data_IF_454489073579
#
_entry.id   IF_454489073579
#
_cell.length_a   1.000
_cell.length_b   1.000
_cell.length_c   1.000
_cell.angle_alpha   90.00
_cell.angle_beta   90.00
_cell.angle_gamma   90.00
#
_symmetry.space_group_name_H-M   'P 1'
#
loop_
_entity.id
_entity.type
_entity.pdbx_description
1 polymer ?
#
# COMPACT_ATOMS: atom_id res chain seq x y z
N UNK A 1 39.85 -11.56 -40.96
CA UNK A 1 38.17 -11.90 -40.68
C UNK A 1 38.40 -12.08 -39.06
N UNK A 2 37.72 -11.26 -38.25
CA UNK A 2 37.42 -11.58 -36.95
C UNK A 2 36.28 -13.16 -36.62
N UNK A 3 36.47 -14.11 -35.69
CA UNK A 3 35.58 -15.02 -35.67
C UNK A 3 34.51 -14.28 -34.90
N UNK A 4 33.97 -13.83 -35.00
CA UNK A 4 32.56 -13.55 -33.89
C UNK A 4 32.21 -14.66 -33.07
N UNK A 5 32.63 -14.98 -32.16
CA UNK A 5 32.48 -15.98 -31.12
C UNK A 5 31.03 -15.69 -30.33
N UNK A 6 30.47 -16.63 -31.41
CA UNK A 6 28.80 -16.64 -30.85
C UNK A 6 28.72 -16.45 -29.26
N UNK A 7 28.23 -16.02 -28.62
CA UNK A 7 28.28 -15.89 -27.10
C UNK A 7 26.61 -16.92 -26.57
N UNK A 8 26.80 -17.96 -26.22
CA UNK A 8 26.01 -19.37 -25.87
C UNK A 8 25.34 -18.80 -24.90
N UNK A 9 25.22 -17.33 -24.17
CA UNK A 9 24.64 -17.24 -22.79
C UNK A 9 22.88 -17.15 -23.40
N UNK A 10 22.60 -18.15 -22.45
CA UNK A 10 20.66 -18.07 -22.48
C UNK A 10 20.41 -16.85 -22.46
N UNK A 11 19.05 -16.78 -22.46
CA UNK A 11 18.27 -15.24 -22.10
C UNK A 11 18.31 -14.62 -20.94
N UNK A 12 18.30 -15.78 -20.07
CA UNK A 12 18.44 -15.51 -18.51
C UNK A 12 19.88 -14.67 -17.97
N UNK A 13 20.58 -15.08 -18.72
CA UNK A 13 22.24 -15.18 -18.27
C UNK A 13 22.36 -13.58 -19.15
N UNK A 14 21.92 -13.13 -20.17
CA UNK A 14 22.04 -11.99 -21.02
C UNK A 14 21.40 -10.86 -20.16
N UNK A 15 20.03 -11.13 -19.66
CA UNK A 15 19.12 -10.46 -18.70
C UNK A 15 20.24 -10.05 -17.77
N UNK A 16 20.82 -11.15 -17.00
CA UNK A 16 21.36 -10.55 -15.21
C UNK A 16 22.59 -9.82 -16.09
N UNK A 17 23.41 -9.82 -16.96
CA UNK A 17 24.72 -8.99 -17.70
C UNK A 17 24.35 -8.08 -18.19
N UNK A 18 23.05 -7.63 -18.02
CA UNK A 18 22.38 -6.20 -18.26
C UNK A 18 22.85 -5.27 -17.13
N UNK A 19 22.96 -3.76 -17.48
CA UNK A 19 22.79 -2.65 -16.46
C UNK A 19 21.27 -2.43 -15.86
N UNK A 20 21.31 -1.51 -15.39
CA UNK A 20 19.88 -1.57 -14.64
C UNK A 20 18.98 -0.66 -15.63
N UNK A 21 19.42 0.71 -16.70
CA UNK A 21 19.25 1.55 -17.51
C UNK A 21 18.67 0.52 -18.83
N UNK A 22 19.46 -0.16 -19.17
CA UNK A 22 18.99 -1.42 -19.95
C UNK A 22 18.18 -2.27 -19.57
N UNK A 23 17.64 -2.93 -18.45
CA UNK A 23 16.95 -3.67 -18.13
C UNK A 23 15.54 -2.72 -17.83
N UNK A 24 15.11 -1.57 -17.50
CA UNK A 24 13.97 -1.06 -17.13
C UNK A 24 13.91 -0.48 -18.94
N UNK A 25 14.71 -0.18 -19.86
CA UNK A 25 14.41 0.09 -21.15
C UNK A 25 13.98 -1.19 -21.69
N UNK A 26 14.25 -2.74 -21.60
CA UNK A 26 13.71 -3.60 -21.56
C UNK A 26 12.30 -4.09 -21.55
N UNK A 27 12.31 -3.58 -20.10
CA UNK A 27 10.59 -3.72 -19.39
C UNK A 27 10.09 -2.81 -20.16
N UNK A 28 10.18 -1.64 -20.51
CA UNK A 28 9.15 -0.68 -21.07
C UNK A 28 8.88 -0.84 -22.95
N UNK A 29 10.05 -2.09 -23.32
CA UNK A 29 9.38 -2.44 -24.85
C UNK A 29 8.70 -3.66 -24.69
N UNK A 30 8.87 -4.15 -23.56
CA UNK A 30 7.94 -5.91 -23.58
C UNK A 30 7.04 -5.66 -24.03
N UNK A 31 6.31 -6.60 -24.61
CA UNK A 31 4.84 -6.67 -25.10
C UNK A 31 4.21 -7.31 -23.73
N UNK A 32 3.10 -6.81 -23.53
CA UNK A 32 1.81 -7.95 -22.60
C UNK A 32 2.11 -9.65 -22.67
N UNK A 33 2.64 -10.14 -21.76
CA UNK A 33 2.68 -11.24 -21.53
C UNK A 33 4.08 -12.09 -22.14
N UNK A 34 4.92 -11.07 -22.19
CA UNK A 34 6.28 -11.52 -22.25
C UNK A 34 7.14 -12.40 -21.05
N UNK A 35 7.29 -13.57 -21.28
CA UNK A 35 7.53 -14.29 -20.16
C UNK A 35 8.75 -14.34 -19.43
N UNK A 36 9.53 -13.37 -19.83
CA UNK A 36 10.64 -12.89 -19.67
C UNK A 36 10.07 -11.46 -18.31
N UNK A 37 9.84 -11.31 -18.42
CA UNK A 37 9.02 -9.82 -17.58
C UNK A 37 9.32 -10.31 -16.14
N UNK A 38 8.82 -11.08 -15.94
CA UNK A 38 9.20 -11.86 -14.02
C UNK A 38 10.46 -11.31 -13.86
N UNK A 39 11.74 -12.20 -15.11
CA UNK A 39 13.22 -12.44 -14.38
C UNK A 39 13.66 -10.97 -14.26
N UNK A 40 13.23 -10.32 -15.88
CA UNK A 40 13.93 -8.67 -16.03
C UNK A 40 13.61 -7.67 -14.33
N UNK A 41 12.09 -8.19 -14.19
CA UNK A 41 11.34 -7.11 -13.12
C UNK A 41 12.59 -7.72 -11.31
N UNK A 42 12.53 -9.03 -11.02
CA UNK A 42 13.26 -9.73 -10.05
C UNK A 42 14.79 -9.08 -10.20
N UNK A 43 15.41 -8.78 -11.77
CA UNK A 43 16.89 -8.48 -12.09
C UNK A 43 17.04 -6.89 -11.43
N UNK A 44 16.10 -6.46 -11.67
CA UNK A 44 15.76 -4.71 -11.77
C UNK A 44 16.17 -4.45 -10.03
N UNK A 45 15.00 -5.36 -9.31
CA UNK A 45 14.43 -5.24 -7.83
C UNK A 45 16.14 -5.66 -7.12
N UNK A 46 16.82 -6.49 -7.45
CA UNK A 46 18.01 -6.46 -7.35
C UNK A 46 19.23 -5.62 -7.08
N UNK A 47 19.15 -4.65 -7.50
CA UNK A 47 19.85 -3.73 -7.82
C UNK A 47 19.54 -2.74 -6.40
N UNK A 48 20.81 -1.78 -6.25
CA UNK A 48 21.46 -0.99 -5.19
C UNK A 48 20.63 -0.01 -4.55
N UNK A 49 19.96 0.87 -6.24
CA UNK A 49 20.24 2.05 -6.57
C UNK A 49 18.72 2.23 -7.31
N UNK A 50 17.57 2.16 -7.14
CA UNK A 50 16.19 2.15 -7.75
C UNK A 50 15.42 3.36 -7.30
N UNK A 51 15.52 4.23 -8.55
CA UNK A 51 14.68 5.47 -7.91
C UNK A 51 13.24 5.29 -7.51
N UNK A 52 12.23 6.32 -7.36
CA UNK A 52 10.95 6.14 -7.21
C UNK A 52 10.46 5.61 -8.37
N UNK A 53 10.50 6.44 -9.65
CA UNK A 53 10.17 6.55 -10.98
C UNK A 53 9.99 4.90 -11.56
N UNK A 54 11.33 4.47 -10.80
CA UNK A 54 11.79 3.46 -11.56
C UNK A 54 10.90 1.80 -10.53
N UNK A 55 10.78 2.77 -9.30
CA UNK A 55 9.58 1.49 -8.78
C UNK A 55 8.22 1.73 -9.04
N UNK A 56 7.85 3.10 -9.28
CA UNK A 56 6.38 3.15 -9.78
C UNK A 56 6.10 2.39 -11.40
N UNK A 57 7.60 2.32 -12.43
CA UNK A 57 7.65 1.77 -13.22
C UNK A 57 7.34 0.25 -13.29
N UNK A 58 8.18 -0.36 -12.43
CA UNK A 58 8.02 -1.63 -11.66
C UNK A 58 6.59 -1.96 -11.91
N UNK A 59 6.07 -1.45 -10.84
CA UNK A 59 4.51 -1.55 -10.48
C UNK A 59 3.68 -1.58 -11.48
N UNK A 60 3.82 -0.83 -12.71
CA UNK A 60 3.23 -1.06 -13.95
C UNK A 60 2.88 -2.34 -15.10
N UNK A 61 4.27 -3.04 -15.15
CA UNK A 61 4.79 -3.13 -15.76
C UNK A 61 4.88 -4.86 -15.08
N UNK A 62 5.22 -5.12 -13.65
CA UNK A 62 5.45 -5.97 -12.76
C UNK A 62 4.04 -7.36 -12.98
N UNK A 63 4.20 -8.55 -13.18
CA UNK A 63 3.06 -9.59 -12.87
C UNK A 63 3.08 -9.26 -10.82
N UNK A 64 1.08 -9.43 -10.08
CA UNK A 64 0.88 -9.47 -9.48
C UNK A 64 1.76 -10.13 -8.07
N UNK A 65 2.35 -11.12 -8.45
CA UNK A 65 3.25 -12.31 -7.79
C UNK A 65 4.61 -11.20 -7.00
N UNK A 66 5.30 -10.21 -7.87
CA UNK A 66 6.30 -9.91 -7.61
C UNK A 66 6.16 -8.42 -6.60
N UNK A 67 5.31 -7.61 -6.92
CA UNK A 67 4.25 -6.63 -6.01
C UNK A 67 5.01 -6.95 -4.60
N UNK A 68 4.95 -7.98 -3.82
CA UNK A 68 5.89 -7.80 -2.12
C UNK A 68 6.75 -7.03 -2.13
N UNK A 69 8.09 -7.53 -3.36
CA UNK A 69 9.55 -7.49 -3.27
C UNK A 69 9.35 -5.93 -3.53
N UNK A 70 8.50 -5.66 -4.45
CA UNK A 70 8.62 -4.04 -4.95
C UNK A 70 8.57 -3.39 -3.88
N UNK A 71 7.29 -3.54 -3.27
CA UNK A 71 7.11 -2.89 -1.54
C UNK A 71 7.86 -2.63 -0.83
N UNK A 72 8.58 -4.07 -0.43
CA UNK A 72 9.69 -4.09 0.25
C UNK A 72 10.75 -3.27 0.11
N UNK A 73 10.89 -2.75 -1.01
CA UNK A 73 12.33 -2.10 -1.87
C UNK A 73 11.64 -0.45 -1.78
N UNK A 74 10.49 -0.32 -1.96
CA UNK A 74 10.14 1.06 -1.49
C UNK A 74 10.18 1.42 -0.56
N UNK A 75 10.29 0.79 0.59
CA UNK A 75 10.09 1.20 2.33
C UNK A 75 11.39 1.16 2.58
N UNK A 76 12.56 -0.10 1.83
CA UNK A 76 13.92 0.75 1.92
C UNK A 76 14.56 1.91 1.89
N UNK A 77 14.24 2.30 0.77
CA UNK A 77 14.42 3.73 0.03
C UNK A 77 13.80 4.70 0.58
N UNK A 78 13.42 4.62 1.90
CA UNK A 78 12.39 5.47 2.47
C UNK A 78 11.27 6.79 2.38
N UNK A 79 11.04 5.92 1.16
CA UNK A 79 9.61 6.75 0.35
C UNK A 79 8.58 6.67 0.99
N UNK A 80 7.59 7.59 1.22
CA UNK A 80 6.32 7.75 2.29
C UNK A 80 5.30 7.11 1.12
N UNK A 81 5.34 5.85 1.53
CA UNK A 81 3.86 4.75 1.94
C UNK A 81 2.98 5.52 1.02
N UNK A 82 2.28 6.78 1.73
CA UNK A 82 1.21 7.65 0.95
C UNK A 82 1.35 8.15 -0.44
N UNK A 83 2.75 8.30 -1.00
CA UNK A 83 2.78 9.13 -2.30
C UNK A 83 2.72 8.09 -3.30
N UNK A 84 2.59 6.64 -2.81
CA UNK A 84 2.72 5.60 -3.42
C UNK A 84 0.52 5.29 -3.36
N UNK A 85 0.19 5.36 -2.33
CA UNK A 85 -1.46 5.07 -2.53
C UNK A 85 -2.53 5.80 -3.85
N UNK A 86 -1.69 6.80 -4.37
CA UNK A 86 -2.33 7.42 -4.92
C UNK A 86 -2.24 6.73 -6.71
N UNK A 87 -1.15 6.21 -7.07
CA UNK A 87 -1.15 5.54 -7.96
C UNK A 87 -1.64 3.78 -7.97
N UNK A 88 -1.82 3.29 -6.88
CA UNK A 88 -2.44 2.04 -6.61
C UNK A 88 -4.45 2.30 -6.49
N UNK A 89 -4.57 3.34 -5.92
CA UNK A 89 -6.24 3.42 -5.81
C UNK A 89 -6.72 3.23 -7.66
N UNK A 90 -5.82 3.69 -8.60
CA UNK A 90 -6.14 3.73 -10.06
C UNK A 90 -6.03 2.29 -10.70
N UNK A 91 -5.44 0.91 -9.70
CA UNK A 91 -5.29 -0.26 -10.26
C UNK A 91 -6.47 -0.77 -9.55
N UNK A 92 -7.43 -1.87 -10.79
CA UNK A 92 -8.26 -2.90 -10.80
C UNK A 92 -7.32 -3.93 -10.61
N UNK A 93 -7.51 -4.94 -9.68
CA UNK A 93 -7.17 -6.23 -9.11
C UNK A 93 -6.92 -6.94 -8.00
N UNK A 94 -7.72 -7.80 -7.50
CA UNK A 94 -7.76 -8.52 -5.98
C UNK A 94 -6.03 -8.46 -4.98
N UNK A 95 -5.38 -9.13 -6.09
CA UNK A 95 -3.69 -8.63 -5.77
C UNK A 95 -3.47 -7.40 -5.02
N UNK A 96 -3.59 -6.94 -6.66
CA UNK A 96 -2.94 -5.27 -5.66
C UNK A 96 -3.57 -4.59 -4.44
N UNK A 97 -5.02 -4.95 -4.31
CA UNK A 97 -5.84 -4.29 -3.16
C UNK A 97 -5.30 -5.41 -1.57
N UNK A 98 -4.76 -6.84 -1.60
CA UNK A 98 -4.43 -7.60 -0.85
C UNK A 98 -2.95 -7.02 -0.16
N UNK A 99 -2.51 -6.85 -1.68
CA UNK A 99 -0.97 -5.87 -0.85
C UNK A 99 -1.08 -4.87 -0.53
N UNK A 100 -1.66 -4.19 -0.96
CA UNK A 100 -2.06 -2.78 -0.45
C UNK A 100 -2.56 -2.93 1.10
N UNK A 101 -3.22 -3.78 1.42
CA UNK A 101 -3.43 -4.16 3.28
C UNK A 101 -2.41 -5.09 4.30
N UNK A 102 -2.04 -5.71 3.33
CA UNK A 102 -0.78 -6.12 3.81
C UNK A 102 0.42 -5.44 4.30
N UNK A 103 0.92 -4.71 3.09
CA UNK A 103 1.65 -3.12 3.26
C UNK A 103 1.11 -2.32 4.38
N UNK A 104 -0.16 -2.13 4.22
CA UNK A 104 -0.56 -1.16 5.59
C UNK A 104 -0.53 -2.06 7.08
N UNK A 105 -0.59 -3.57 7.02
CA UNK A 105 -0.55 -3.86 8.00
C UNK A 105 0.75 -4.38 8.38
N UNK A 106 1.73 -4.38 7.73
CA UNK A 106 2.68 -5.01 7.84
C UNK A 106 3.91 -4.23 8.68
N UNK A 107 3.41 -2.65 8.16
CA UNK A 107 4.67 -2.09 8.07
C UNK A 107 4.91 -0.75 8.73
N UNK A 108 3.20 -0.26 8.75
CA UNK A 108 3.57 1.01 9.21
C UNK A 108 2.03 0.84 10.18
N UNK A 109 2.13 1.74 11.31
CA UNK A 109 1.21 2.26 12.57
C UNK A 109 -0.38 2.44 11.82
N UNK A 110 -0.80 1.80 12.77
CA UNK A 110 -2.71 2.25 12.14
C UNK A 110 -2.74 3.09 11.80
N UNK A 111 -2.34 4.25 12.48
CA UNK A 111 -2.97 5.84 12.66
C UNK A 111 -2.65 6.01 11.27
N UNK A 112 -1.40 5.74 10.50
CA UNK A 112 -0.77 5.90 9.31
C UNK A 112 -1.52 5.52 8.10
N UNK A 113 -1.88 4.26 8.50
CA UNK A 113 -2.87 3.53 7.37
C UNK A 113 -4.25 4.03 7.37
N UNK A 114 -4.64 4.71 8.21
CA UNK A 114 -6.17 4.73 8.83
C UNK A 114 -5.93 6.07 7.50
N UNK A 115 -4.74 7.08 7.29
CA UNK A 115 -4.55 8.11 6.78
C UNK A 115 -4.97 8.33 5.74
N UNK A 116 -4.21 7.08 4.92
CA UNK A 116 -3.61 6.65 3.55
C UNK A 116 -5.15 6.26 3.17
N UNK A 117 -6.06 5.38 3.68
CA UNK A 117 -7.36 5.00 3.33
C UNK A 117 -7.91 6.00 3.10
N UNK A 118 -8.20 6.51 4.07
CA UNK A 118 -9.06 8.03 4.31
C UNK A 118 -8.70 8.78 3.06
N UNK A 119 -7.89 9.02 2.59
CA UNK A 119 -7.50 9.84 1.31
C UNK A 119 -8.13 9.12 0.23
N UNK A 120 -7.60 7.82 0.34
CA UNK A 120 -8.37 6.71 -0.98
C UNK A 120 -9.69 7.10 -0.85
N UNK A 121 -10.81 7.08 0.42
CA UNK A 121 -11.51 7.69 0.43
C UNK A 121 -12.96 8.55 -0.26
N UNK A 122 -11.70 9.63 -0.54
CA UNK A 122 -11.89 10.51 -1.36
C UNK A 122 -11.76 10.66 -2.65
N UNK A 123 -10.63 10.07 -3.05
CA UNK A 123 -10.37 10.08 -4.81
C UNK A 123 -11.43 9.35 -5.39
N UNK A 124 -11.49 7.70 -4.60
CA UNK A 124 -12.26 7.00 -5.44
C UNK A 124 -13.70 6.82 -4.93
N UNK A 125 -14.48 7.44 -5.59
CA UNK A 125 -16.04 6.96 -5.16
C UNK A 125 -16.48 5.17 -5.45
N UNK A 126 -15.59 4.89 -6.03
CA UNK A 126 -16.23 3.13 -6.73
C UNK A 126 -16.14 2.49 -5.50
N UNK A 127 -14.76 2.73 -4.71
CA UNK A 127 -14.11 1.38 -3.83
C UNK A 127 -14.39 1.69 -2.36
N UNK A 128 -15.08 3.12 -2.02
CA UNK A 128 -15.43 3.75 -1.09
C UNK A 128 -15.82 2.95 -0.30
N UNK A 129 -16.61 2.01 -0.40
CA UNK A 129 -16.84 0.68 0.57
C UNK A 129 -15.88 -0.19 1.46
N UNK A 130 -15.23 -0.37 -0.06
CA UNK A 130 -13.77 -1.27 0.07
C UNK A 130 -13.18 -0.74 1.50
N UNK A 131 -12.27 0.58 1.02
CA UNK A 131 -11.75 1.74 1.77
C UNK A 131 -12.42 1.15 3.28
N UNK A 132 -13.71 1.82 3.17
CA UNK A 132 -14.16 1.93 4.71
C UNK A 132 -14.39 0.97 5.73
N UNK A 133 -14.56 -0.11 4.78
CA UNK A 133 -14.46 -2.07 5.81
C UNK A 133 -13.06 -2.23 6.13
N UNK A 134 -12.37 -1.74 5.47
CA UNK A 134 -10.54 -1.72 5.82
C UNK A 134 -10.32 -0.97 6.84
N UNK A 135 -10.95 0.16 6.76
CA UNK A 135 -10.71 1.37 7.99
C UNK A 135 -11.48 0.84 9.19
N UNK A 136 -12.13 0.33 9.12
CA UNK A 136 -12.86 -0.17 10.49
C UNK A 136 -12.30 -1.50 11.13
N UNK A 137 -12.15 -2.21 10.73
CA UNK A 137 -11.25 -3.20 10.67
C UNK A 137 -9.61 -2.77 12.01
N UNK A 138 -9.17 -1.66 11.32
CA UNK A 138 -7.81 -1.30 12.10
C UNK A 138 -8.14 -0.30 13.23
N UNK A 139 -9.55 -0.52 13.45
CA UNK A 139 -9.93 0.29 15.25
C UNK A 139 -9.72 2.25 14.72
N UNK A 140 -10.43 2.73 14.11
CA UNK A 140 -9.74 3.94 14.35
C UNK A 140 -10.23 4.53 15.53
N UNK A 141 -8.88 5.41 15.63
CA UNK A 141 -9.55 6.57 17.23
C UNK A 141 -10.05 7.41 16.53
N UNK A 142 -11.00 8.32 17.62
CA UNK A 142 -11.83 9.55 17.57
C UNK A 142 -11.19 10.45 16.35
N UNK A 143 -10.01 10.81 16.15
CA UNK A 143 -9.65 11.89 15.38
C UNK A 143 -9.78 11.73 13.98
N UNK A 144 -9.72 10.65 13.54
CA UNK A 144 -9.89 9.48 12.04
C UNK A 144 -11.32 9.90 11.95
N UNK A 145 -12.27 9.32 12.59
CA UNK A 145 -13.47 8.99 12.85
C UNK A 145 -14.45 10.77 12.20
N UNK A 146 -13.59 11.69 13.17
CA UNK A 146 -13.77 13.11 12.95
C UNK A 146 -13.85 13.50 11.49
N UNK A 147 -12.49 13.50 11.26
CA UNK A 147 -11.66 13.14 9.48
C UNK A 147 -12.89 13.24 8.65
N UNK A 148 -13.17 11.25 8.83
CA UNK A 148 -13.80 11.10 7.91
C UNK A 148 -15.53 11.31 8.02
N UNK A 149 -16.18 11.70 8.97
CA UNK A 149 -17.25 12.40 9.02
C UNK A 149 -17.57 13.45 8.58
N UNK A 150 -16.41 14.58 8.26
CA UNK A 150 -16.40 16.02 7.83
C UNK A 150 -16.27 15.98 6.00
N UNK A 151 -16.50 14.71 5.97
CA UNK A 151 -16.45 14.69 4.20
C UNK A 151 -16.91 14.37 3.47
N UNK A 152 -18.27 14.54 4.13
CA UNK A 152 -19.71 14.19 3.50
C UNK A 152 -19.66 13.20 2.30
N UNK A 153 -19.73 12.18 3.11
CA UNK A 153 -19.44 10.70 2.07
C UNK A 153 -21.10 10.35 2.49
N UNK A 154 -21.83 10.54 2.42
CA UNK A 154 -23.10 10.31 2.91
C UNK A 154 -23.18 8.92 4.21
N UNK A 155 -23.50 7.94 3.74
CA UNK A 155 -23.72 7.07 4.34
C UNK A 155 -22.45 6.48 5.42
N UNK A 156 -21.23 6.89 4.40
CA UNK A 156 -19.97 6.32 5.35
C UNK A 156 -19.69 7.59 6.53
N UNK A 157 -19.72 8.52 6.29
CA UNK A 157 -20.08 9.85 6.90
C UNK A 157 -20.91 9.46 8.32
N UNK A 158 -22.24 9.65 8.16
CA UNK A 158 -23.05 9.17 9.23
C UNK A 158 -22.01 8.06 10.05
N UNK A 159 -21.81 6.76 9.51
CA UNK A 159 -21.11 5.86 10.29
C UNK A 159 -20.69 6.41 10.95
N UNK A 160 -19.22 6.63 10.48
CA UNK A 160 -18.19 7.16 11.48
C UNK A 160 -18.92 8.19 12.51
N UNK A 161 -19.41 9.00 12.26
CA UNK A 161 -19.95 10.00 13.76
C UNK A 161 -20.63 8.91 14.83
N UNK A 162 -20.99 8.16 13.59
CA UNK A 162 -21.91 7.00 14.95
C UNK A 162 -21.34 6.08 16.14
N UNK A 163 -19.97 5.67 14.83
CA UNK A 163 -18.69 5.15 15.50
C UNK A 163 -17.98 6.23 17.02
N UNK A 164 -18.21 7.29 16.47
CA UNK A 164 -17.23 8.47 17.39
C UNK A 164 -18.40 8.52 18.88
N UNK A 165 -19.57 8.43 18.42
CA UNK A 165 -20.47 8.93 19.64
C UNK A 165 -20.52 7.42 20.32
N UNK A 166 -20.63 5.98 19.77
CA UNK A 166 -20.23 5.01 20.73
C UNK A 166 -18.65 5.19 21.53
N UNK A 167 -17.88 5.14 21.02
CA UNK A 167 -16.40 5.74 21.57
C UNK A 167 -16.68 6.63 22.95
N UNK A 168 -17.11 7.85 22.68
CA UNK A 168 -17.33 9.05 24.04
C UNK A 168 -18.34 8.10 24.89
N UNK A 169 -19.31 7.66 24.56
CA UNK A 169 -19.97 7.15 26.05
C UNK A 169 -19.38 5.63 26.40
N UNK A 170 -18.73 5.10 25.74
CA UNK A 170 -18.00 4.14 26.67
C UNK A 170 -16.58 4.31 27.35
N UNK A 171 -15.63 5.96 27.14
CA UNK A 171 -15.22 6.66 27.77
C UNK A 171 -15.76 7.17 28.96
N UNK A 172 -17.39 7.90 28.90
CA UNK A 172 -17.84 8.58 30.10
C UNK A 172 -18.46 7.19 30.88
N UNK A 173 -18.14 6.30 30.34
CA UNK A 173 -19.05 4.85 31.19
C UNK A 173 -17.75 4.27 31.67
N UNK A 174 -16.28 4.23 31.09
CA UNK A 174 -15.20 3.69 31.73
C UNK A 174 -14.52 4.89 32.86
N UNK A 175 -14.86 6.32 32.54
CA UNK A 175 -15.01 7.45 33.68
C UNK A 175 -15.57 6.96 35.04
N UNK A 176 -16.72 7.22 35.24
CA UNK A 176 -17.78 7.30 35.66
C UNK A 176 -17.94 6.01 36.89
N UNK A 177 -16.95 4.59 36.20
CA UNK A 177 -16.47 3.34 36.85
C UNK A 177 -15.78 3.33 37.76
N UNK A 178 -14.58 4.32 37.28
CA UNK A 178 -13.05 4.75 37.75
C UNK A 178 -13.69 5.65 39.02
N UNK A 179 -14.65 6.28 38.85
CA UNK A 179 -14.89 7.45 40.31
C UNK A 179 -15.45 6.79 40.90
N UNK A 180 -16.56 5.68 40.78
CA UNK A 180 -17.26 4.72 41.57
C UNK A 180 -16.41 3.94 42.59
N UNK A 181 -15.10 3.46 41.86
CA UNK A 181 -14.05 2.47 42.16
C UNK A 181 -13.52 3.14 43.34
N UNK A 182 -12.72 4.18 43.20
CA UNK A 182 -12.26 4.96 44.70
C UNK A 182 -13.27 5.57 45.61
N UNK A 183 -14.54 5.42 45.35
CA UNK A 183 -15.66 6.18 46.22
C UNK A 183 -15.25 5.40 47.16
N UNK A 184 -15.77 3.91 46.89
CA UNK A 184 -15.65 2.44 47.20
C UNK A 184 -14.42 2.10 48.35
N UNK A 185 -13.24 2.68 47.52
CA UNK A 185 -12.25 2.35 48.38
C UNK A 185 -11.92 3.20 49.77
N UNK A 186 -12.20 4.86 49.82
CA UNK A 186 -12.61 5.06 50.59
C UNK A 186 -13.11 5.25 51.84
N UNK A 187 -14.34 4.32 51.71
CA UNK A 187 -15.43 3.53 52.19
C UNK A 187 -15.57 2.76 53.17
#
# INVERSE_FOLDING_TARGET
>A
MGIFKKDKRTVAERIRAQDRETLIILLRISPVGNPWVEQIVSEILSRIDLSLDDLLHLLDKAPENLFPKIWDRILKNGIDPSELAELFTNRNGSLAELAFVEFLSRRITADHAIRILTESLKKDPRKRKIYWEKIKKRAPRRHHLRVIADMELGAISSEAQKMMSRLDRRRSVKAAKKISDLIRQQS
#
